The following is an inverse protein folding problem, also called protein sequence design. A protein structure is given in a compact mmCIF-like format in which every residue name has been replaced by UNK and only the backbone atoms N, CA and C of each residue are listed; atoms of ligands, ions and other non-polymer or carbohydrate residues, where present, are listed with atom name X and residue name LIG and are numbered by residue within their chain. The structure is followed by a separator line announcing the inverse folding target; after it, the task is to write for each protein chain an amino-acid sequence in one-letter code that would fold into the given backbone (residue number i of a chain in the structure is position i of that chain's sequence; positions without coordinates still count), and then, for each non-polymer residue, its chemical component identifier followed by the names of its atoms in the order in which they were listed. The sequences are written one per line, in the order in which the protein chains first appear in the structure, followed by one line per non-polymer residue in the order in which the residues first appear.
data_IF_704181716429
#
_entry.id   IF_704181716429
#
_cell.length_a   1.000
_cell.length_b   1.000
_cell.length_c   1.000
_cell.angle_alpha   90.00
_cell.angle_beta   90.00
_cell.angle_gamma   90.00
#
_symmetry.space_group_name_H-M   'P 1'
#
loop_
_entity.id
_entity.type
_entity.pdbx_description
1 polymer ?
#
# COMPACT_ATOMS: atom_id res chain seq x y z
N UNK A 1 -9.00 -14.87 29.05
CA UNK A 1 -6.95 -15.00 29.00
C UNK A 1 -6.81 -14.11 27.85
N UNK A 2 -7.42 -12.72 27.86
CA UNK A 2 -7.97 -11.91 26.22
C UNK A 2 -6.98 -10.70 26.02
N UNK A 3 -6.71 -10.17 27.64
CA UNK A 3 -5.74 -8.74 27.02
C UNK A 3 -4.55 -8.57 26.62
N UNK A 4 -3.98 -9.58 26.98
CA UNK A 4 -2.13 -9.69 26.88
C UNK A 4 -1.98 -10.00 24.93
N UNK A 5 -3.21 -10.32 24.63
CA UNK A 5 -2.93 -10.37 22.96
C UNK A 5 -3.49 -9.26 22.22
N UNK A 6 -4.20 -8.60 22.86
CA UNK A 6 -4.15 -7.27 22.22
C UNK A 6 -3.46 -6.40 22.53
N UNK A 7 -2.27 -6.49 23.62
CA UNK A 7 -1.63 -5.19 23.52
C UNK A 7 -0.15 -5.84 23.14
N UNK A 8 0.04 -7.17 22.82
CA UNK A 8 1.04 -7.21 22.13
C UNK A 8 0.61 -6.84 20.48
N UNK A 9 -0.43 -6.90 19.68
CA UNK A 9 -0.65 -6.59 18.57
C UNK A 9 -0.75 -5.05 18.11
N UNK A 10 -1.26 -4.09 19.37
CA UNK A 10 -1.01 -3.38 19.46
C UNK A 10 0.58 -2.39 19.39
N UNK A 11 1.81 -3.10 20.59
CA UNK A 11 2.85 -2.66 20.51
C UNK A 11 3.70 -3.32 18.78
N UNK A 12 3.23 -4.50 18.30
CA UNK A 12 3.52 -4.97 17.00
C UNK A 12 3.37 -3.93 16.33
N UNK A 13 2.23 -3.58 15.92
CA UNK A 13 1.76 -2.47 14.71
C UNK A 13 2.64 -1.17 14.96
N UNK A 14 2.90 -0.51 16.05
CA UNK A 14 3.78 0.82 16.69
C UNK A 14 4.93 0.42 16.27
N UNK A 15 5.56 -0.84 16.64
CA UNK A 15 7.02 -0.96 15.92
C UNK A 15 7.01 -1.23 14.93
N UNK A 16 6.05 -1.12 13.46
CA UNK A 16 5.95 -1.52 12.09
C UNK A 16 6.00 -0.16 11.94
N UNK A 17 4.98 0.60 12.04
CA UNK A 17 4.85 2.23 12.39
C UNK A 17 6.06 2.71 12.22
N UNK A 18 7.02 2.94 13.36
CA UNK A 18 8.34 3.40 13.63
C UNK A 18 9.33 3.29 12.40
N UNK A 19 9.81 1.70 12.05
CA UNK A 19 10.48 1.55 10.80
C UNK A 19 9.79 2.12 9.64
N UNK A 20 8.70 2.10 9.35
CA UNK A 20 8.17 2.93 8.40
C UNK A 20 8.77 4.33 8.84
N UNK A 21 8.27 4.93 9.59
CA UNK A 21 8.32 6.33 9.50
C UNK A 21 10.07 6.17 9.67
N UNK A 22 11.21 5.61 10.07
CA UNK A 22 12.42 5.88 9.72
C UNK A 22 12.81 5.96 8.33
N UNK A 23 11.97 5.18 7.72
CA UNK A 23 12.47 5.03 5.92
C UNK A 23 11.71 6.88 5.32
N UNK A 24 10.80 7.05 5.85
CA UNK A 24 9.59 8.26 5.06
C UNK A 24 10.92 9.20 5.42
N UNK A 25 11.83 9.13 7.01
CA UNK A 25 12.44 10.44 7.25
C UNK A 25 14.11 10.00 6.03
N UNK A 26 14.15 9.22 6.20
CA UNK A 26 15.40 8.99 5.07
C UNK A 26 15.05 9.44 3.88
N UNK A 27 14.07 9.03 3.62
CA UNK A 27 13.54 9.69 1.98
C UNK A 27 13.21 11.14 1.90
N UNK A 28 12.45 11.81 2.96
CA UNK A 28 12.31 13.65 3.48
C UNK A 28 13.43 14.14 3.30
N UNK A 29 14.86 13.68 4.09
CA UNK A 29 16.18 14.13 4.18
C UNK A 29 16.90 13.78 2.69
N UNK A 30 16.71 13.24 1.89
CA UNK A 30 16.93 12.56 0.96
C UNK A 30 16.30 13.93 -0.58
N UNK A 31 17.56 14.95 -0.68
CA UNK A 31 17.21 15.95 -1.78
C UNK A 31 17.39 15.47 -3.32
N UNK A 32 17.70 14.34 -3.55
CA UNK A 32 17.84 14.02 -4.88
C UNK A 32 16.71 13.35 -5.65
N UNK A 33 16.21 14.07 -6.07
CA UNK A 33 15.17 14.00 -7.25
C UNK A 33 14.01 13.75 -6.63
N UNK A 34 12.72 13.68 -7.66
CA UNK A 34 11.48 14.12 -7.13
C UNK A 34 10.83 12.62 -6.43
N UNK A 35 9.85 13.20 -5.49
CA UNK A 35 9.54 11.95 -4.45
C UNK A 35 9.11 10.85 -4.56
N UNK A 36 8.93 10.56 -5.67
CA UNK A 36 8.67 8.87 -6.12
C UNK A 36 9.92 8.17 -6.65
N UNK A 37 11.04 9.07 -7.42
CA UNK A 37 12.21 8.16 -7.07
C UNK A 37 13.17 8.02 -5.79
N UNK A 38 12.92 8.98 -5.11
CA UNK A 38 13.24 8.93 -3.41
C UNK A 38 12.85 7.99 -2.68
N UNK A 39 11.32 7.93 -3.29
CA UNK A 39 10.73 6.52 -2.33
C UNK A 39 10.71 5.56 -3.21
N UNK A 40 10.75 4.99 -4.48
CA UNK A 40 11.40 4.01 -4.94
C UNK A 40 12.73 3.29 -4.51
N UNK A 41 14.11 4.36 -3.93
CA UNK A 41 15.11 3.50 -3.48
C UNK A 41 14.85 3.38 -2.38
N UNK A 42 14.38 3.67 -1.75
CA UNK A 42 13.69 3.37 -0.37
C UNK A 42 12.63 1.73 -0.22
N UNK A 43 12.10 2.06 -1.19
CA UNK A 43 10.94 0.63 -1.51
C UNK A 43 11.12 0.39 -3.00
N UNK A 44 12.00 -0.87 -2.83
CA UNK A 44 12.46 -1.01 -4.44
C UNK A 44 11.34 -2.04 -5.26
N UNK A 45 10.09 -2.43 -4.18
CA UNK A 45 9.14 -2.90 -4.78
C UNK A 45 8.04 -2.18 -5.56
N UNK A 46 8.21 -0.61 -5.04
CA UNK A 46 7.64 0.57 -6.29
C UNK A 46 8.25 0.26 -7.81
N UNK A 47 9.16 -0.30 -7.47
CA UNK A 47 10.01 -0.20 -9.10
C UNK A 47 9.07 -1.06 -10.06
N UNK A 48 8.32 -2.12 -9.28
CA UNK A 48 7.16 -2.63 -10.32
C UNK A 48 5.64 -1.80 -10.92
N UNK A 49 5.84 -0.89 -10.23
CA UNK A 49 4.14 -0.16 -10.69
C UNK A 49 4.97 0.76 -11.76
N UNK A 50 4.25 1.40 -12.49
CA UNK A 50 4.35 2.18 -13.38
C UNK A 50 4.62 3.73 -12.95
N UNK A 51 4.86 4.54 -13.73
CA UNK A 51 6.06 5.74 -13.20
C UNK A 51 4.50 6.56 -12.78
N UNK A 52 3.48 6.63 -13.30
CA UNK A 52 2.25 7.19 -12.74
C UNK A 52 1.94 6.91 -11.27
N UNK A 53 1.52 5.55 -11.66
CA UNK A 53 1.58 4.60 -10.31
C UNK A 53 2.46 4.80 -8.78
N UNK A 54 3.70 4.98 -9.10
CA UNK A 54 4.72 5.45 -8.31
C UNK A 54 4.58 6.98 -7.76
N UNK A 55 4.31 8.12 -8.55
CA UNK A 55 4.04 9.38 -7.95
C UNK A 55 2.70 9.08 -6.72
N UNK A 56 1.62 8.40 -7.22
CA UNK A 56 0.34 8.12 -6.42
C UNK A 56 0.87 7.85 -5.26
N UNK A 57 1.41 6.16 -5.42
CA UNK A 57 1.95 5.31 -4.38
C UNK A 57 2.39 6.22 -3.46
N UNK A 58 3.41 6.82 -3.63
CA UNK A 58 4.82 7.89 -3.18
C UNK A 58 3.37 8.93 -2.55
N UNK A 59 2.68 9.83 -2.80
CA UNK A 59 1.75 10.62 -2.30
C UNK A 59 0.81 10.14 -1.35
N UNK A 60 0.21 8.60 -1.35
CA UNK A 60 -0.59 8.67 -0.91
C UNK A 60 -0.19 7.89 0.85
N UNK A 61 1.30 6.83 0.67
CA UNK A 61 1.93 6.36 2.28
C UNK A 61 2.39 7.74 2.81
N UNK A 62 2.82 8.81 2.07
CA UNK A 62 2.65 10.07 2.79
C UNK A 62 1.53 10.51 3.52
N UNK A 63 0.93 10.99 2.73
CA UNK A 63 -0.52 11.10 3.58
C UNK A 63 -1.11 10.26 4.33
N UNK A 64 -1.10 9.13 4.19
CA UNK A 64 -1.27 7.42 5.39
C UNK A 64 -0.56 7.85 6.99
N UNK A 65 0.55 7.94 6.69
CA UNK A 65 1.83 8.39 7.66
C UNK A 65 1.38 9.40 8.41
N UNK A 66 1.31 10.89 7.79
CA UNK A 66 0.44 11.88 8.28
C UNK A 66 -0.57 11.89 9.43
N UNK A 67 -1.68 10.65 8.58
CA UNK A 67 -2.91 10.32 8.87
C UNK A 67 -2.63 10.07 10.31
N UNK A 68 -2.03 8.74 10.19
CA UNK A 68 -1.63 7.80 11.55
C UNK A 68 -0.63 8.74 12.27
N UNK A 69 0.00 9.01 12.32
CA UNK A 69 0.66 9.95 13.35
C UNK A 69 0.40 11.01 14.13
N UNK A 70 -0.79 11.74 13.20
CA UNK A 70 -1.71 13.02 13.75
C UNK A 70 -3.14 12.27 14.30
N UNK A 71 -3.23 10.71 14.54
CA UNK A 71 -4.11 10.40 15.23
C UNK A 71 -4.12 8.89 15.93
N UNK A 72 -2.70 8.43 15.99
CA UNK A 72 -2.28 7.33 16.56
C UNK A 72 -2.73 6.04 16.39
N UNK A 73 -3.45 6.13 15.15
CA UNK A 73 -3.74 4.93 14.21
C UNK A 73 -2.61 4.27 13.23
N UNK A 74 -2.01 3.12 13.94
CA UNK A 74 -0.84 3.38 12.97
C UNK A 74 -1.30 2.31 11.89
N UNK A 75 -2.85 1.55 11.34
CA UNK A 75 -2.98 0.44 10.95
C UNK A 75 -3.53 1.65 9.47
N UNK A 76 -3.35 2.82 9.42
CA UNK A 76 -3.98 3.28 8.27
C UNK A 76 -2.88 3.34 7.47
N UNK A 77 -1.70 3.69 8.38
CA UNK A 77 -0.03 3.81 7.42
C UNK A 77 -0.01 2.28 6.62
N UNK A 78 -0.22 1.31 7.91
CA UNK A 78 0.32 -0.28 7.51
C UNK A 78 -0.69 -0.70 6.32
N UNK A 79 -2.08 -0.33 6.58
CA UNK A 79 -2.89 -1.07 5.34
C UNK A 79 -2.61 -0.21 4.16
N UNK A 80 -2.14 0.93 4.30
CA UNK A 80 -2.00 1.67 2.52
C UNK A 80 -0.65 0.92 2.38
N UNK A 81 0.51 1.04 3.03
CA UNK A 81 1.72 0.08 2.58
C UNK A 81 1.67 -0.94 2.14
N UNK A 82 0.69 -2.29 2.97
CA UNK A 82 0.94 -3.54 2.33
C UNK A 82 0.09 -3.53 1.45
N UNK A 83 -1.20 -2.69 0.93
CA UNK A 83 -2.26 -2.36 -0.41
C UNK A 83 -1.22 -2.16 -1.65
N UNK A 84 -0.69 -1.38 -1.57
CA UNK A 84 0.50 -0.86 -2.89
C UNK A 84 1.05 -2.23 -2.64
N UNK A 85 1.94 -2.44 -1.61
CA UNK A 85 2.84 -3.76 -2.06
C UNK A 85 2.37 -4.63 -2.42
N UNK A 86 1.07 -5.26 -2.25
CA UNK A 86 0.75 -6.38 -2.83
C UNK A 86 0.05 -5.94 -4.03
N UNK A 87 -0.17 -4.98 -4.47
CA UNK A 87 -0.23 -4.62 -6.13
C UNK A 87 0.72 -4.90 -6.87
N UNK A 88 2.02 -3.67 -6.59
CA UNK A 88 3.33 -4.00 -6.98
C UNK A 88 3.80 -5.78 -7.42
N UNK A 89 3.28 -6.29 -5.93
CA UNK A 89 3.23 -7.98 -6.06
C UNK A 89 3.04 -8.42 -7.08
N UNK A 90 0.94 -8.09 -7.29
CA UNK A 90 0.74 -9.30 -8.61
C UNK A 90 0.96 -8.25 -9.45
N UNK A 91 1.18 -7.04 -9.82
CA UNK A 91 1.90 -6.70 -11.08
C UNK A 91 3.19 -7.68 -11.67
N UNK A 92 4.36 -7.61 -10.88
CA UNK A 92 5.44 -8.29 -10.93
C UNK A 92 5.11 -9.64 -11.00
N UNK A 93 4.30 -10.37 -10.68
CA UNK A 93 3.73 -11.95 -11.06
C UNK A 93 2.81 -12.02 -12.54
N UNK A 94 2.68 -10.83 -12.97
CA UNK A 94 2.40 -10.45 -14.11
C UNK A 94 0.27 -10.41 -14.18
N UNK A 95 -0.03 -10.81 -12.96
CA UNK A 95 -1.59 -10.58 -12.70
C UNK A 95 -2.02 -8.89 -12.58
N UNK A 96 -1.72 -8.10 -13.53
CA UNK A 96 -2.30 -6.52 -13.77
C UNK A 96 -2.76 -6.29 -15.66
N UNK A 97 -2.64 -7.33 -16.21
CA UNK A 97 -2.96 -7.11 -17.37
C UNK A 97 -4.07 -8.24 -17.54
N UNK A 98 -5.01 -8.43 -17.73
CA UNK A 98 -6.50 -9.24 -17.84
C UNK A 98 -7.21 -8.09 -18.64
N UNK A 99 -7.04 -8.17 -19.93
CA UNK A 99 -7.98 -7.58 -20.83
C UNK A 99 -9.67 -8.04 -20.30
N UNK A 100 -10.02 -7.41 -19.32
CA UNK A 100 -11.54 -8.06 -18.62
C UNK A 100 -12.50 -7.80 -19.99
N UNK A 101 -12.80 -8.70 -19.92
CA UNK A 101 -13.97 -9.09 -21.47
C UNK A 101 -15.24 -8.89 -20.24
N UNK A 102 -15.37 -8.17 -19.91
CA UNK A 102 -16.73 -7.85 -19.13
C UNK A 102 -17.85 -8.21 -20.00
N UNK A 103 -18.17 -9.41 -19.92
CA UNK A 103 -19.48 -10.60 -20.28
C UNK A 103 -20.60 -8.94 -20.19
N UNK A 104 -20.93 -8.75 -21.96
CA UNK A 104 -21.91 -7.36 -21.96
C UNK A 104 -23.50 -8.22 -21.32
N UNK A 105 -24.11 -7.59 -20.88
CA UNK A 105 -25.79 -7.60 -20.42
C UNK A 105 -26.70 -7.75 -20.91
N UNK A 106 -26.03 -8.26 -22.51
CA UNK A 106 -27.40 -8.63 -23.71
C UNK A 106 -27.80 -10.16 -23.42
N UNK A 107 -26.38 -10.75 -22.76
CA UNK A 107 -26.52 -12.24 -22.40
C UNK A 107 -27.41 -12.38 -21.01
N UNK A 108 -28.54 -11.90 -21.08
CA UNK A 108 -29.50 -12.09 -19.72
C UNK A 108 -29.90 -13.33 -19.87
N UNK A 109 -28.87 -14.39 -19.90
CA UNK A 109 -29.34 -16.06 -19.96
C UNK A 109 -29.63 -16.10 -18.44
N UNK A 110 -31.46 -16.13 -18.45
CA UNK A 110 -32.54 -16.30 -17.09
C UNK A 110 -31.78 -17.49 -16.55
N UNK A 111 -30.74 -17.57 -15.35
CA UNK A 111 -30.44 -18.48 -14.45
C UNK A 111 -31.40 -19.16 -13.59
N UNK A 112 -32.22 -19.46 -13.66
CA UNK A 112 -32.73 -20.37 -12.66
C UNK A 112 -32.11 -21.41 -11.71
N UNK A 113 -32.37 -20.56 -10.17
CA UNK A 113 -31.57 -21.12 -9.26
C UNK A 113 -32.51 -22.16 -8.21
N UNK A 114 -32.31 -23.19 -8.14
CA UNK A 114 -32.61 -24.55 -7.67
C UNK A 114 -33.30 -24.20 -6.46
#
# INVERSE_FOLDING_TARGET
MTRRSCSCRSAEGRARLLEFAAQLIGVAVDDDGPLAERMSRAFPWMLALSLEDRATCAQALVDAARASFSTDQPHLALAELTSWRETATAIAAGLGRADLDWLDSDDDELVERP
#
